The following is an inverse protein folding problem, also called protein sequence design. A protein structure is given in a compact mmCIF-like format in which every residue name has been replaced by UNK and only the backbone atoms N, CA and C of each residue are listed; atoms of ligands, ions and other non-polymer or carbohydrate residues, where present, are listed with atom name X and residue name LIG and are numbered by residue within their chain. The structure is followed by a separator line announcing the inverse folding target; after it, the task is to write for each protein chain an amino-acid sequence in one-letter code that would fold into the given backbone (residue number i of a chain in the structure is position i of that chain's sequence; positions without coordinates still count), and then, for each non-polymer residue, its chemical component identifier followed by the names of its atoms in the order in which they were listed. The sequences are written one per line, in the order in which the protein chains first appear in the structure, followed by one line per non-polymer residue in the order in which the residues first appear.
data_IF_328495246444
#
_entry.id   IF_328495246444
#
_cell.length_a   1.000
_cell.length_b   1.000
_cell.length_c   1.000
_cell.angle_alpha   90.00
_cell.angle_beta   90.00
_cell.angle_gamma   90.00
#
_symmetry.space_group_name_H-M   'P 1'
#
loop_
_entity.id
_entity.type
_entity.pdbx_description
1 polymer ?
#
# COMPACT_ATOMS: atom_id res chain seq x y z
N UNK A 1 23.89 -10.11 -2.40
CA UNK A 1 22.81 -9.17 -1.99
C UNK A 1 23.25 -8.48 -0.83
N UNK A 2 23.55 -7.40 -0.12
CA UNK A 2 23.86 -6.81 1.13
C UNK A 2 22.74 -5.54 1.19
N UNK A 3 21.97 -6.15 2.10
CA UNK A 3 21.66 -5.19 3.21
C UNK A 3 22.12 -4.31 4.50
N UNK A 4 22.57 -3.10 3.95
CA UNK A 4 22.72 -2.11 4.87
C UNK A 4 21.68 -1.65 5.97
N UNK A 5 21.89 -2.08 7.03
CA UNK A 5 21.19 -1.95 8.00
C UNK A 5 21.16 -0.95 8.97
N UNK A 6 20.43 0.35 9.24
CA UNK A 6 20.91 1.73 9.73
C UNK A 6 20.12 1.25 11.45
N UNK A 7 21.19 0.92 12.20
CA UNK A 7 20.79 0.83 13.53
C UNK A 7 20.71 1.94 14.65
N UNK A 8 19.98 1.73 15.49
CA UNK A 8 19.59 3.20 16.39
C UNK A 8 21.09 3.05 16.99
N UNK A 9 21.20 4.02 17.91
CA UNK A 9 22.51 3.82 18.66
C UNK A 9 22.18 3.26 20.18
N UNK A 10 20.86 2.76 20.49
CA UNK A 10 20.56 2.35 21.85
C UNK A 10 20.63 0.57 21.53
N UNK A 11 20.37 0.28 20.16
CA UNK A 11 20.53 -0.94 19.43
C UNK A 11 21.61 -1.55 19.35
N UNK A 12 22.99 -0.54 18.77
CA UNK A 12 24.41 -0.77 18.71
C UNK A 12 24.99 -0.75 20.00
N UNK A 13 24.58 -0.25 21.09
CA UNK A 13 25.26 -0.28 21.91
C UNK A 13 25.01 -1.62 22.69
N UNK A 14 23.51 -1.92 22.61
CA UNK A 14 23.24 -3.53 22.97
C UNK A 14 23.95 -4.54 21.97
N UNK A 15 23.86 -4.30 20.98
CA UNK A 15 24.44 -5.86 20.13
C UNK A 15 25.92 -5.97 20.67
N UNK A 16 26.58 -4.48 20.51
CA UNK A 16 28.28 -4.25 21.74
C UNK A 16 27.95 -5.22 22.67
N UNK A 17 27.44 -5.33 23.04
CA UNK A 17 27.45 -6.05 24.72
C UNK A 17 26.98 -7.02 24.66
N UNK A 18 25.71 -7.44 24.00
CA UNK A 18 25.59 -9.42 23.68
C UNK A 18 27.09 -9.80 22.89
N UNK A 19 27.38 -8.98 21.85
CA UNK A 19 29.03 -9.26 21.42
C UNK A 19 29.90 -10.12 22.65
N UNK A 20 29.76 -8.71 23.40
CA UNK A 20 30.74 -9.10 24.41
C UNK A 20 30.70 -10.25 25.36
N UNK A 21 28.99 -10.39 25.61
CA UNK A 21 28.62 -11.70 26.79
C UNK A 21 28.41 -12.96 25.81
N UNK A 22 28.97 -13.53 24.70
CA UNK A 22 28.49 -13.96 23.71
C UNK A 22 27.51 -14.72 23.83
N UNK A 23 26.26 -13.92 23.78
CA UNK A 23 24.65 -13.75 23.98
C UNK A 23 24.49 -14.13 22.62
N UNK A 24 24.15 -14.87 21.86
CA UNK A 24 23.96 -15.63 20.75
C UNK A 24 22.38 -15.45 20.68
N UNK A 25 21.66 -15.42 21.34
CA UNK A 25 20.27 -15.58 21.31
C UNK A 25 20.03 -13.80 21.45
N UNK A 26 20.12 -13.33 22.54
CA UNK A 26 20.16 -12.15 22.51
C UNK A 26 20.30 -10.85 21.27
N UNK A 27 21.24 -11.55 20.75
CA UNK A 27 21.82 -10.88 19.55
C UNK A 27 20.66 -11.39 18.19
N UNK A 28 20.28 -12.46 18.26
CA UNK A 28 19.24 -12.69 17.36
C UNK A 28 18.38 -11.80 17.56
N UNK A 29 17.37 -12.12 18.81
CA UNK A 29 16.11 -11.38 18.99
C UNK A 29 16.28 -9.63 18.47
N UNK A 30 17.18 -9.37 18.77
CA UNK A 30 17.61 -8.05 18.82
C UNK A 30 18.03 -7.49 17.25
N UNK A 31 18.58 -8.36 16.71
CA UNK A 31 18.74 -8.15 14.86
C UNK A 31 17.17 -8.60 14.12
N UNK A 32 16.79 -9.45 14.60
CA UNK A 32 15.09 -9.52 14.22
C UNK A 32 13.81 -8.57 14.34
N UNK A 33 14.12 -7.95 15.58
CA UNK A 33 13.55 -6.66 15.97
C UNK A 33 13.73 -5.01 15.13
N UNK A 34 14.81 -5.32 15.20
CA UNK A 34 15.84 -4.23 13.91
C UNK A 34 14.99 -4.41 12.91
N UNK A 35 15.24 -5.40 12.30
CA UNK A 35 14.66 -5.77 11.31
C UNK A 35 13.76 -5.62 10.61
N UNK A 36 12.61 -5.83 11.20
CA UNK A 36 11.12 -5.26 11.24
C UNK A 36 10.85 -4.47 10.81
N UNK A 37 11.05 -3.21 11.43
CA UNK A 37 10.18 -1.41 10.44
C UNK A 37 11.30 -2.12 8.89
N UNK A 38 12.41 -2.45 8.41
CA UNK A 38 12.64 -2.59 7.31
C UNK A 38 11.95 -3.23 6.50
N UNK A 39 11.61 -4.84 6.88
CA UNK A 39 10.90 -5.79 6.05
C UNK A 39 9.13 -4.61 6.15
N UNK A 40 8.55 -4.39 6.73
CA UNK A 40 7.50 -4.08 6.61
C UNK A 40 7.26 -2.50 5.65
N UNK A 41 8.34 -1.88 5.53
CA UNK A 41 8.68 -0.80 4.59
C UNK A 41 9.03 -1.55 3.72
N UNK A 42 9.70 -2.91 3.21
CA UNK A 42 10.04 -3.47 1.86
C UNK A 42 8.83 -4.13 1.44
N UNK A 43 8.07 -4.98 2.08
CA UNK A 43 6.96 -5.04 1.50
C UNK A 43 5.59 -3.77 1.36
N UNK A 44 5.88 -2.57 2.20
CA UNK A 44 4.57 -1.58 1.62
C UNK A 44 5.39 -1.61 0.33
N UNK A 45 6.34 -1.35 -0.16
CA UNK A 45 6.70 -0.92 -1.36
C UNK A 45 6.83 -1.38 -2.85
N UNK A 46 6.05 -3.08 -2.51
CA UNK A 46 5.95 -4.11 -3.66
C UNK A 46 4.07 -3.91 -3.32
N UNK A 47 3.86 -2.86 -2.79
CA UNK A 47 2.58 -2.94 -2.79
C UNK A 47 1.96 -1.60 -3.53
N UNK A 48 3.15 -0.83 -3.65
CA UNK A 48 3.00 0.32 -4.29
C UNK A 48 2.36 0.53 -5.82
N UNK A 49 0.95 0.51 -5.60
CA UNK A 49 0.20 1.56 -6.88
C UNK A 49 0.21 0.62 -8.38
N UNK A 50 -0.76 0.10 -8.33
CA UNK A 50 -1.21 -0.20 -10.10
C UNK A 50 -1.26 1.13 -10.82
N UNK A 51 0.00 0.91 -11.77
CA UNK A 51 1.24 1.79 -12.17
C UNK A 51 -0.30 2.79 -13.12
N UNK A 52 0.15 3.73 -13.16
CA UNK A 52 -1.24 4.47 -13.72
C UNK A 52 -1.69 3.68 -14.92
N UNK A 53 -0.84 3.29 -16.08
CA UNK A 53 -1.46 2.96 -17.35
C UNK A 53 -2.11 1.65 -16.84
N UNK A 54 -1.75 0.55 -15.52
CA UNK A 54 -2.63 -0.05 -15.38
C UNK A 54 -4.25 0.22 -14.76
N UNK A 55 -4.25 1.12 -14.17
CA UNK A 55 -5.02 2.03 -13.69
C UNK A 55 -5.78 2.50 -15.34
N UNK A 56 -5.73 2.72 -15.68
CA UNK A 56 -6.06 3.24 -17.16
C UNK A 56 -6.91 1.75 -17.81
N UNK A 57 -5.94 0.64 -17.89
CA UNK A 57 -6.71 0.16 -18.52
C UNK A 57 -7.50 -0.81 -17.87
N UNK A 58 -7.62 -0.83 -16.45
CA UNK A 58 -8.70 -1.13 -16.05
C UNK A 58 -9.92 -0.23 -15.96
N UNK A 59 -9.74 0.82 -15.92
CA UNK A 59 -11.41 1.82 -16.33
C UNK A 59 -11.62 1.61 -17.54
N UNK A 60 -10.97 1.39 -18.84
CA UNK A 60 -11.29 1.36 -19.96
C UNK A 60 -11.90 0.11 -20.46
N UNK A 61 -11.78 -0.73 -19.82
CA UNK A 61 -12.34 -2.21 -19.64
C UNK A 61 -13.34 -1.59 -18.93
N UNK A 62 -13.87 -1.52 -17.69
CA UNK A 62 -14.71 -1.56 -16.42
C UNK A 62 -15.91 -0.35 -17.80
N UNK A 63 -15.10 0.59 -18.24
CA UNK A 63 -16.45 1.55 -19.64
C UNK A 63 -17.19 0.43 -20.44
N UNK A 64 -16.22 -0.24 -21.36
CA UNK A 64 -16.44 -0.98 -22.39
C UNK A 64 -17.70 -2.43 -21.49
N UNK A 65 -17.16 -2.82 -20.43
CA UNK A 65 -18.41 -3.45 -20.21
C UNK A 65 -19.48 -3.15 -19.72
N UNK A 66 -19.20 -2.19 -19.32
CA UNK A 66 -20.77 -0.83 -18.57
C UNK A 66 -21.81 -0.84 -20.15
N UNK A 67 -20.81 -0.24 -20.55
CA UNK A 67 -21.58 0.19 -21.95
C UNK A 67 -22.29 -1.45 -23.20
N UNK A 68 -21.63 -2.56 -22.76
CA UNK A 68 -21.97 -3.66 -23.59
C UNK A 68 -23.61 -4.17 -22.26
N UNK A 69 -23.10 -3.98 -20.96
CA UNK A 69 -24.47 -3.83 -20.78
C UNK A 69 -26.43 -2.93 -20.04
N UNK A 70 -25.41 -2.17 -21.52
CA UNK A 70 -26.82 -1.13 -21.22
C UNK A 70 -27.85 -1.45 -22.54
N UNK A 71 -28.78 -1.59 -22.40
CA UNK A 71 -29.68 -1.20 -23.24
C UNK A 71 -29.45 0.02 -24.59
N UNK A 72 -30.16 -0.85 -25.92
CA UNK A 72 -30.03 0.74 -26.69
C UNK A 72 -31.25 1.17 -26.23
N UNK A 73 -30.75 2.54 -25.80
CA UNK A 73 -31.99 3.71 -25.54
C UNK A 73 -31.43 4.18 -24.48
N UNK A 74 -31.15 3.52 -23.16
CA UNK A 74 -31.03 4.29 -22.09
C UNK A 74 -31.07 6.11 -21.48
N UNK A 75 -31.74 6.43 -21.43
CA UNK A 75 -31.66 7.96 -21.09
C UNK A 75 -30.56 8.38 -20.26
N UNK A 76 -30.34 9.18 -21.03
CA UNK A 76 -28.97 10.56 -20.54
C UNK A 76 -29.47 10.97 -19.24
N UNK A 77 -28.63 10.88 -17.74
CA UNK A 77 -28.68 11.57 -16.82
C UNK A 77 -28.40 13.18 -17.31
N UNK A 78 -28.79 13.50 -16.39
CA UNK A 78 -28.90 15.08 -16.72
C UNK A 78 -27.79 15.56 -15.63
N UNK A 79 -27.10 16.94 -15.95
CA UNK A 79 -25.94 17.22 -15.35
C UNK A 79 -26.36 17.60 -14.19
N UNK A 80 -27.14 17.67 -13.45
CA UNK A 80 -28.02 17.89 -12.13
C UNK A 80 -28.05 16.28 -11.33
N UNK A 81 -28.67 15.15 -11.94
CA UNK A 81 -28.73 13.93 -12.10
C UNK A 81 -27.70 13.47 -11.53
N UNK A 82 -26.04 13.60 -11.54
CA UNK A 82 -24.95 13.31 -11.82
C UNK A 82 -24.17 14.02 -10.94
N UNK A 83 -24.75 15.50 -10.53
CA UNK A 83 -23.69 16.36 -9.78
C UNK A 83 -24.19 15.18 -8.25
N UNK A 84 -22.98 16.70 -7.29
CA UNK A 84 -23.10 15.99 -5.85
C UNK A 84 -24.40 16.21 -5.43
N UNK A 85 -24.98 17.68 -5.75
CA UNK A 85 -25.84 18.03 -5.15
C UNK A 85 -26.79 17.05 -5.42
N UNK A 86 -27.63 16.42 -6.36
CA UNK A 86 -28.58 15.82 -6.83
C UNK A 86 -28.16 14.22 -5.99
N UNK A 87 -26.80 13.77 -6.20
CA UNK A 87 -27.04 12.66 -5.73
C UNK A 87 -27.65 12.31 -4.09
N UNK A 88 -26.83 12.99 -3.33
CA UNK A 88 -27.06 13.74 -1.90
C UNK A 88 -28.77 14.31 -1.78
N UNK A 89 -29.46 14.60 -2.12
CA UNK A 89 -30.45 15.99 -2.37
C UNK A 89 -31.51 14.75 -1.28
N UNK A 90 -31.58 13.37 -1.78
CA UNK A 90 -32.71 12.85 -0.66
C UNK A 90 -32.04 12.09 0.52
N UNK A 91 -30.47 12.44 0.56
CA UNK A 91 -29.62 11.35 1.91
C UNK A 91 -28.82 12.62 2.76
N UNK A 92 -29.22 13.51 3.49
CA UNK A 92 -28.38 14.46 4.31
C UNK A 92 -27.46 14.05 5.42
#
# INVERSE_FOLDING_TARGET
MIITLELSPEVEVQLRMGVATHDTEGIRQLLVQAFSPTIEKLLQQDTDQLGHQAFESIADQLADELMAGMEPNMPLLSDYGISRAGIYEDHP
#
